data_IF_975262716165
#
_entry.id   IF_975262716165
#
_cell.length_a   1.000
_cell.length_b   1.000
_cell.length_c   1.000
_cell.angle_alpha   90.00
_cell.angle_beta   90.00
_cell.angle_gamma   90.00
#
_symmetry.space_group_name_H-M   'P 1'
#
loop_
_entity.id
_entity.type
_entity.pdbx_description
1 polymer ?
#
# COMPACT_ATOMS: atom_id res chain seq x y z
N UNK A 1 -7.16 -29.22 -34.57
CA UNK A 1 -7.73 -28.07 -33.63
C UNK A 1 -7.07 -28.66 -32.60
N UNK A 2 -6.04 -28.41 -31.70
CA UNK A 2 -5.84 -28.94 -30.33
C UNK A 2 -7.09 -28.62 -29.76
N UNK A 3 -7.52 -29.49 -28.67
CA UNK A 3 -8.43 -29.10 -27.70
C UNK A 3 -7.61 -28.73 -26.57
N UNK A 4 -8.01 -27.35 -26.36
CA UNK A 4 -7.26 -27.18 -25.20
C UNK A 4 -8.27 -27.71 -24.07
N UNK A 5 -7.87 -28.22 -23.31
CA UNK A 5 -8.82 -29.18 -21.95
C UNK A 5 -8.71 -27.74 -21.05
N UNK A 6 -9.95 -27.23 -20.93
CA UNK A 6 -10.42 -26.01 -20.00
C UNK A 6 -10.52 -26.93 -18.90
N UNK A 7 -9.50 -26.86 -18.03
CA UNK A 7 -9.29 -27.04 -16.22
C UNK A 7 -10.92 -27.23 -15.91
N UNK A 8 -11.19 -26.03 -15.92
CA UNK A 8 -12.65 -25.62 -15.02
C UNK A 8 -13.55 -25.50 -16.34
N UNK A 9 -15.03 -26.04 -16.11
CA UNK A 9 -16.64 -25.28 -16.79
C UNK A 9 -16.35 -23.91 -16.81
N UNK A 10 -16.31 -22.91 -17.64
CA UNK A 10 -16.34 -21.58 -17.93
C UNK A 10 -17.70 -21.50 -18.30
N UNK A 11 -18.36 -20.07 -17.76
CA UNK A 11 -19.81 -19.73 -18.01
C UNK A 11 -19.80 -19.78 -19.65
N UNK A 12 -20.84 -19.78 -19.74
CA UNK A 12 -21.23 -19.08 -21.46
C UNK A 12 -20.69 -18.16 -21.97
N UNK A 13 -19.67 -17.72 -22.74
CA UNK A 13 -18.86 -16.35 -23.36
C UNK A 13 -20.65 -15.65 -23.97
N UNK A 14 -21.56 -16.11 -24.36
CA UNK A 14 -23.05 -15.28 -24.38
C UNK A 14 -23.70 -14.50 -23.64
N UNK A 15 -23.29 -15.11 -21.96
CA UNK A 15 -23.69 -14.48 -20.82
C UNK A 15 -22.73 -13.34 -20.34
N UNK A 16 -21.90 -13.72 -20.20
CA UNK A 16 -20.25 -13.01 -19.64
C UNK A 16 -18.77 -13.44 -20.43
N UNK A 17 -18.92 -12.32 -21.20
CA UNK A 17 -17.28 -12.22 -22.24
C UNK A 17 -16.45 -12.48 -21.48
N UNK A 18 -16.21 -11.54 -20.77
CA UNK A 18 -14.93 -11.45 -19.68
C UNK A 18 -15.30 -11.89 -18.25
N UNK A 19 -14.29 -12.31 -17.76
CA UNK A 19 -14.40 -13.16 -16.68
C UNK A 19 -13.00 -12.60 -15.59
N UNK A 20 -13.38 -12.53 -14.30
CA UNK A 20 -12.68 -11.66 -13.48
C UNK A 20 -12.78 -13.46 -12.24
N UNK A 21 -11.10 -13.77 -11.95
CA UNK A 21 -11.11 -14.76 -10.54
C UNK A 21 -11.92 -14.56 -9.64
N UNK A 22 -12.94 -13.83 -9.32
CA UNK A 22 -13.76 -13.75 -8.39
C UNK A 22 -15.24 -14.40 -8.99
N UNK A 23 -15.54 -14.34 -10.03
CA UNK A 23 -16.47 -15.04 -10.71
C UNK A 23 -16.35 -16.65 -10.82
N UNK A 24 -15.57 -17.28 -10.96
CA UNK A 24 -14.95 -18.50 -11.17
C UNK A 24 -15.12 -19.13 -9.22
N UNK A 25 -15.34 -20.27 -9.16
CA UNK A 25 -15.19 -20.80 -7.77
C UNK A 25 -13.74 -21.06 -7.39
N UNK A 26 -13.20 -22.00 -8.67
CA UNK A 26 -12.14 -22.44 -8.31
C UNK A 26 -11.00 -21.20 -8.91
N UNK A 27 -10.78 -20.30 -8.92
CA UNK A 27 -9.96 -19.07 -9.06
C UNK A 27 -10.36 -18.41 -7.55
N UNK A 28 -11.21 -18.17 -7.26
CA UNK A 28 -11.43 -17.04 -6.49
C UNK A 28 -10.79 -17.31 -5.11
N UNK A 29 -10.46 -18.82 -4.82
CA UNK A 29 -9.63 -18.85 -4.02
C UNK A 29 -8.39 -18.47 -3.88
N UNK A 30 -7.69 -18.81 -4.87
CA UNK A 30 -6.41 -18.06 -5.08
C UNK A 30 -6.72 -17.25 -5.11
N UNK A 31 -7.05 -16.28 -5.93
CA UNK A 31 -7.65 -14.76 -5.85
C UNK A 31 -7.14 -14.07 -4.58
N UNK A 32 -8.28 -14.79 -3.65
CA UNK A 32 -8.55 -14.14 -2.56
C UNK A 32 -7.32 -14.43 -1.57
N UNK A 33 -6.59 -15.53 -1.61
CA UNK A 33 -5.27 -15.45 -0.77
C UNK A 33 -4.14 -14.30 -1.61
N UNK A 34 -4.25 -14.59 -2.67
CA UNK A 34 -3.10 -13.37 -3.18
C UNK A 34 -3.33 -12.15 -2.74
N UNK A 35 -5.21 -11.74 -3.34
CA UNK A 35 -5.29 -10.58 -2.44
C UNK A 35 -4.55 -10.27 -0.90
N UNK A 36 -4.81 -10.87 0.72
CA UNK A 36 -5.17 -10.75 1.41
C UNK A 36 -3.14 -10.92 1.73
N UNK A 37 -2.37 -11.92 0.59
CA UNK A 37 -1.21 -11.36 0.66
C UNK A 37 -0.77 -10.08 0.27
N UNK A 38 -1.19 -9.04 -0.34
CA UNK A 38 -0.89 -8.30 -1.03
C UNK A 38 -1.56 -6.89 -0.01
N UNK A 39 -2.10 -7.17 0.76
CA UNK A 39 -2.36 -6.74 1.79
C UNK A 39 -0.95 -6.33 2.72
N UNK A 40 -0.30 -7.64 3.03
CA UNK A 40 0.82 -7.76 4.13
C UNK A 40 2.25 -7.13 3.17
N UNK A 41 1.67 -7.13 1.90
CA UNK A 41 3.03 -6.22 1.29
C UNK A 41 2.40 -4.85 1.37
N UNK A 42 1.61 -3.93 1.70
CA UNK A 42 1.06 -3.01 1.62
C UNK A 42 2.31 -2.37 2.57
N UNK A 43 2.74 -0.68 1.64
CA UNK A 43 3.79 0.07 2.12
C UNK A 43 2.54 0.68 4.44
N UNK A 44 1.78 0.56 4.02
CA UNK A 44 0.74 0.61 5.27
C UNK A 44 0.73 -0.20 6.46
N UNK A 45 0.96 -1.33 5.97
CA UNK A 45 0.87 -2.57 6.91
C UNK A 45 2.52 -3.15 7.49
N UNK A 46 3.41 -2.51 6.05
CA UNK A 46 4.56 -2.71 6.69
C UNK A 46 5.24 -1.46 7.76
N UNK A 47 4.94 -0.72 7.67
CA UNK A 47 4.76 0.60 8.43
C UNK A 47 4.15 0.59 9.90
N UNK A 48 2.67 0.25 9.85
CA UNK A 48 2.04 -0.54 10.70
C UNK A 48 3.02 -1.44 11.77
N UNK A 49 3.11 -2.81 11.04
CA UNK A 49 3.95 -4.01 11.89
C UNK A 49 5.29 -3.51 12.61
N UNK A 50 6.41 -2.76 11.90
CA UNK A 50 6.95 -2.02 12.27
C UNK A 50 7.41 -1.27 13.57
N UNK A 51 6.30 -0.21 13.70
CA UNK A 51 5.48 0.71 14.63
C UNK A 51 4.92 -0.33 15.99
N UNK A 52 4.71 -1.37 15.73
CA UNK A 52 3.81 -2.17 16.91
C UNK A 52 5.64 -3.44 17.43
N UNK A 53 6.26 -3.22 16.25
CA UNK A 53 7.66 -4.50 17.00
C UNK A 53 8.72 -3.31 17.55
N UNK A 54 8.75 -2.18 17.44
CA UNK A 54 9.26 -1.11 18.06
C UNK A 54 8.64 -0.80 19.28
N UNK A 55 7.49 -0.95 19.20
CA UNK A 55 6.77 -0.09 20.58
C UNK A 55 7.23 -1.87 21.54
N UNK A 56 7.16 -2.50 21.26
CA UNK A 56 7.16 -4.03 22.35
C UNK A 56 8.71 -4.40 22.18
N UNK A 57 9.64 -4.49 21.35
CA UNK A 57 10.89 -4.98 21.32
C UNK A 57 12.00 -3.52 21.91
N UNK A 58 11.96 -2.55 21.62
CA UNK A 58 12.67 -1.15 21.36
C UNK A 58 13.89 -1.38 20.55
N UNK A 59 13.65 -2.19 19.77
CA UNK A 59 14.76 -2.89 18.91
C UNK A 59 14.55 -2.25 17.94
N UNK A 60 16.10 -1.42 16.89
CA UNK A 60 15.91 -0.85 15.72
C UNK A 60 15.63 -2.05 14.57
N UNK A 61 16.93 -3.08 14.99
CA UNK A 61 16.90 -4.10 14.00
C UNK A 61 15.95 -4.81 13.80
N UNK A 62 15.34 -5.14 15.03
CA UNK A 62 13.86 -5.90 15.09
C UNK A 62 13.04 -5.25 14.29
N UNK A 63 12.73 -3.80 14.42
CA UNK A 63 11.68 -3.10 14.14
C UNK A 63 12.01 -2.92 12.49
N UNK A 64 13.19 -2.95 11.33
CA UNK A 64 13.17 -2.99 10.12
C UNK A 64 12.95 -4.38 9.62
N UNK A 65 13.63 -5.32 10.30
CA UNK A 65 13.94 -6.61 9.93
C UNK A 65 12.21 -7.62 9.47
N UNK A 66 11.37 -7.56 10.82
CA UNK A 66 10.24 -8.10 10.79
C UNK A 66 9.48 -7.30 9.87
N UNK A 67 9.10 -5.92 9.40
CA UNK A 67 8.01 -5.41 8.47
C UNK A 67 8.72 -5.76 6.81
N UNK A 68 10.09 -5.60 6.58
CA UNK A 68 10.53 -6.59 5.55
C UNK A 68 10.82 -7.51 5.43
N UNK A 69 10.76 -8.23 5.64
CA UNK A 69 10.49 -9.67 5.48
C UNK A 69 9.25 -10.26 5.48
N UNK A 70 8.28 -9.43 6.28
CA UNK A 70 6.41 -9.45 5.95
C UNK A 70 6.33 -9.32 4.40
N UNK A 71 6.89 -8.02 4.42
CA UNK A 71 6.44 -7.47 2.74
C UNK A 71 7.15 -7.90 1.91
N UNK A 72 8.23 -8.56 1.83
CA UNK A 72 8.73 -9.73 0.69
C UNK A 72 7.79 -10.59 0.97
N UNK A 73 7.66 -11.84 1.79
CA UNK A 73 6.80 -12.80 1.53
C UNK A 73 5.35 -12.62 1.27
N UNK A 74 4.65 -11.61 1.75
CA UNK A 74 3.86 -11.30 1.45
C UNK A 74 3.79 -11.00 -0.20
N UNK A 75 4.98 -10.38 -0.43
CA UNK A 75 5.16 -9.84 -2.21
C UNK A 75 5.19 -10.87 -3.00
N UNK A 76 5.58 -11.86 -2.49
CA UNK A 76 6.45 -13.20 -3.66
C UNK A 76 4.58 -14.33 -3.66
N UNK A 77 4.00 -14.26 -2.03
CA UNK A 77 3.04 -15.05 -2.24
C UNK A 77 1.84 -14.04 -2.68
N UNK A 78 1.56 -12.95 -2.84
CA UNK A 78 0.43 -12.44 -3.19
C UNK A 78 0.66 -13.28 -5.10
N UNK A 79 1.76 -12.32 -5.75
CA UNK A 79 1.97 -12.83 -7.39
C UNK A 79 1.99 -14.44 -7.42
N UNK A 80 2.30 -15.19 -6.87
CA UNK A 80 1.99 -16.27 -6.94
C UNK A 80 0.98 -16.95 -7.02
N UNK A 81 0.02 -16.26 -5.53
CA UNK A 81 -1.23 -16.61 -5.91
C UNK A 81 -1.89 -15.93 -7.12
N UNK A 82 -1.56 -14.84 -7.28
CA UNK A 82 -2.38 -14.01 -8.78
C UNK A 82 -2.29 -14.66 -9.93
N UNK A 83 -1.01 -14.63 -10.29
CA UNK A 83 -0.93 -15.91 -11.39
C UNK A 83 -1.59 -17.19 -11.06
N UNK A 84 -1.57 -18.04 -10.62
CA UNK A 84 -2.60 -19.00 -10.55
C UNK A 84 -3.95 -18.90 -10.97
N UNK A 85 -4.69 -17.77 -10.02
CA UNK A 85 -5.69 -17.71 -10.15
C UNK A 85 -5.97 -17.27 -11.56
N UNK A 86 -5.11 -16.67 -12.28
CA UNK A 86 -5.11 -16.27 -13.53
C UNK A 86 -5.31 -17.27 -14.84
N UNK A 87 -4.40 -18.65 -14.42
CA UNK A 87 -4.14 -19.51 -15.33
C UNK A 87 -5.56 -20.71 -15.11
N UNK A 88 -6.77 -19.92 -14.57
CA UNK A 88 -7.82 -21.18 -14.69
C UNK A 88 -9.01 -20.10 -15.43
N UNK A 89 -8.28 -19.13 -16.13
CA UNK A 89 -9.25 -17.81 -17.10
C UNK A 89 -8.14 -17.77 -18.64
N UNK A 90 -8.72 -18.43 -19.67
CA UNK A 90 -7.92 -17.73 -21.21
C UNK A 90 -7.72 -16.68 -21.18
N UNK A 91 -6.45 -16.36 -21.49
CA UNK A 91 -6.09 -15.27 -21.93
C UNK A 91 -7.10 -13.87 -22.37
N UNK A 92 -7.61 -14.36 -23.63
CA UNK A 92 -8.64 -13.62 -24.18
C UNK A 92 -10.36 -13.83 -23.43
N UNK A 93 -10.25 -13.96 -22.32
CA UNK A 93 -11.57 -14.09 -21.46
C UNK A 93 -10.83 -13.20 -20.17
N UNK A 94 -10.17 -12.90 -19.82
CA UNK A 94 -9.51 -11.97 -18.96
C UNK A 94 -9.93 -10.95 -18.54
N UNK A 95 -10.70 -10.61 -17.77
CA UNK A 95 -11.37 -8.86 -16.83
C UNK A 95 -10.45 -8.31 -15.94
N UNK A 96 -9.40 -7.99 -16.55
CA UNK A 96 -7.96 -7.26 -15.65
C UNK A 96 -8.84 -6.20 -14.36
N UNK A 97 -9.87 -5.62 -15.39
CA UNK A 97 -10.09 -4.37 -14.79
C UNK A 97 -11.73 -4.53 -13.83
N UNK A 98 -12.65 -5.56 -14.40
CA UNK A 98 -13.81 -6.64 -13.39
C UNK A 98 -13.62 -6.64 -12.09
N UNK A 99 -12.22 -6.33 -11.14
CA UNK A 99 -12.53 -6.48 -9.88
C UNK A 99 -13.73 -6.01 -9.27
N UNK A 100 -14.42 -5.13 -9.85
CA UNK A 100 -15.78 -4.97 -8.50
C UNK A 100 -15.47 -3.79 -7.49
N UNK A 101 -15.96 -4.42 -6.24
CA UNK A 101 -15.89 -2.98 -5.03
C UNK A 101 -14.21 -3.72 -4.46
N UNK A 102 -13.53 -4.56 -4.74
CA UNK A 102 -12.22 -5.28 -3.69
C UNK A 102 -11.63 -4.47 -3.94
N UNK A 103 -10.97 -3.54 -5.16
CA UNK A 103 -10.00 -1.90 -4.99
C UNK A 103 -10.36 -1.56 -3.75
N UNK A 104 -11.47 -1.30 -3.39
CA UNK A 104 -12.24 0.17 -2.43
C UNK A 104 -12.06 -0.87 -1.24
N UNK A 105 -12.50 -1.46 -1.00
CA UNK A 105 -12.18 -2.61 0.03
C UNK A 105 -11.02 -2.39 1.03
N UNK A 106 -9.99 -2.77 -0.34
CA UNK A 106 -9.11 -3.14 -0.08
C UNK A 106 -7.38 -1.81 0.34
N UNK A 107 -8.59 -0.81 -0.24
CA UNK A 107 -7.63 0.73 0.05
C UNK A 107 -8.73 0.93 1.54
N UNK A 108 -9.74 0.34 2.24
CA UNK A 108 -10.50 0.63 3.15
C UNK A 108 -9.26 -0.04 4.39
N UNK A 109 -9.26 -1.30 3.94
CA UNK A 109 -8.48 -1.69 5.03
C UNK A 109 -6.94 -1.55 5.82
N UNK A 110 -6.43 -1.01 4.17
CA UNK A 110 -5.01 -0.38 4.30
C UNK A 110 -5.16 1.19 5.14
N UNK A 111 -6.30 1.91 5.08
CA UNK A 111 -6.53 2.94 5.49
C UNK A 111 -6.91 2.67 7.38
N UNK A 112 -7.60 2.02 7.43
CA UNK A 112 -7.91 1.26 8.73
C UNK A 112 -6.91 0.96 9.52
N UNK A 113 -5.73 0.23 8.49
CA UNK A 113 -4.44 -0.25 9.01
C UNK A 113 -3.39 1.07 9.81
N UNK A 114 -3.12 2.03 9.20
CA UNK A 114 -2.68 3.43 8.82
C UNK A 114 -3.22 4.10 10.23
N UNK A 115 -4.65 4.37 10.37
CA UNK A 115 -4.96 4.86 11.64
C UNK A 115 -4.97 4.08 12.62
N UNK A 116 -4.66 2.50 12.65
CA UNK A 116 -4.78 1.58 13.93
C UNK A 116 -3.71 1.82 14.32
N UNK A 117 -2.57 1.87 13.56
CA UNK A 117 -1.32 2.27 13.65
C UNK A 117 -0.42 3.55 14.39
N UNK A 118 -1.59 4.66 14.34
CA UNK A 118 -1.30 5.63 14.01
C UNK A 118 -1.49 6.20 15.62
N UNK A 119 -2.96 5.18 16.52
CA UNK A 119 -3.41 5.37 17.54
C UNK A 119 -2.41 4.31 18.69
N UNK A 120 -1.62 3.20 18.05
CA UNK A 120 -0.87 2.36 18.71
C UNK A 120 0.23 2.95 18.96
N UNK A 121 1.22 4.10 17.94
CA UNK A 121 2.32 5.15 18.05
C UNK A 121 1.51 5.96 19.13
N UNK A 122 0.72 6.58 18.99
CA UNK A 122 0.25 7.73 20.32
C UNK A 122 0.15 7.08 21.92
N UNK A 123 -0.69 5.66 21.84
CA UNK A 123 -0.23 5.28 22.82
C UNK A 123 0.88 4.87 23.83
N UNK A 124 2.27 4.46 22.86
CA UNK A 124 3.30 4.03 23.23
C UNK A 124 3.88 5.51 23.20
N UNK A 125 4.17 6.90 23.05
CA UNK A 125 4.38 7.96 23.15
C UNK A 125 3.84 8.38 24.92
N UNK A 126 2.94 8.06 24.96
CA UNK A 126 2.04 8.08 26.18
C UNK A 126 2.89 6.96 27.32
N UNK A 127 3.19 5.98 26.78
CA UNK A 127 3.73 5.03 27.70
C UNK A 127 5.04 5.27 28.22
N UNK A 128 5.88 5.65 27.22
CA UNK A 128 7.13 6.21 27.53
C UNK A 128 7.68 7.65 26.35
N UNK A 129 8.34 8.30 27.09
CA UNK A 129 8.61 9.69 26.47
C UNK A 129 9.21 9.63 25.44
N UNK A 130 9.28 9.71 24.18
CA UNK A 130 9.83 9.28 23.01
C UNK A 130 10.07 10.96 22.83
N UNK A 131 11.83 11.01 22.33
CA UNK A 131 12.17 12.36 21.89
C UNK A 131 11.12 13.35 20.98
N UNK A 132 11.09 14.51 21.49
CA UNK A 132 10.08 15.26 20.72
C UNK A 132 10.23 15.35 18.84
N UNK A 133 11.95 15.94 18.60
CA UNK A 133 12.50 15.90 17.34
C UNK A 133 11.80 14.45 16.37
N UNK A 134 11.36 13.23 16.88
CA UNK A 134 11.32 12.16 16.17
C UNK A 134 9.67 12.34 15.91
N UNK A 135 9.10 12.45 17.01
CA UNK A 135 7.29 12.86 16.59
C UNK A 135 7.47 14.04 15.73
N UNK A 136 8.35 15.04 15.85
CA UNK A 136 7.91 16.07 14.50
C UNK A 136 8.59 15.58 13.44
N UNK A 137 9.87 14.52 13.21
CA UNK A 137 10.31 13.91 12.07
C UNK A 137 9.40 13.31 11.25
N UNK A 138 8.76 12.32 12.01
CA UNK A 138 6.98 11.37 11.90
C UNK A 138 5.88 12.12 10.99
N UNK A 139 5.68 13.16 11.89
CA UNK A 139 4.90 14.16 11.17
C UNK A 139 5.14 14.75 9.85
N UNK A 140 6.48 15.00 9.36
CA UNK A 140 7.02 15.87 8.98
C UNK A 140 6.71 14.36 7.65
N UNK A 141 7.12 13.17 7.52
CA UNK A 141 7.25 12.42 6.93
C UNK A 141 5.99 11.50 6.84
N UNK A 142 4.84 11.57 7.22
CA UNK A 142 3.29 11.19 7.00
C UNK A 142 3.20 12.39 5.97
N UNK A 143 3.40 13.79 6.59
CA UNK A 143 2.84 15.09 5.59
C UNK A 143 3.80 15.21 4.00
N UNK A 144 5.07 14.54 3.74
CA UNK A 144 5.74 14.15 2.85
C UNK A 144 4.90 13.45 2.05
N UNK A 145 4.32 12.44 2.53
CA UNK A 145 3.85 11.16 1.74
C UNK A 145 2.47 11.76 1.41
N UNK A 146 1.60 12.41 2.18
CA UNK A 146 0.33 13.33 1.66
C UNK A 146 0.49 14.32 0.16
N UNK A 147 1.55 14.80 0.27
CA UNK A 147 1.88 15.56 -0.95
C UNK A 147 1.72 14.60 -2.12
N UNK A 148 2.72 13.45 -1.78
CA UNK A 148 3.23 12.48 -3.10
C UNK A 148 1.59 12.05 -3.09
N UNK A 149 0.92 11.80 -2.30
CA UNK A 149 -0.83 11.26 -2.69
C UNK A 149 -1.32 12.29 -3.38
N UNK A 150 -1.24 13.54 -3.12
CA UNK A 150 -2.27 14.53 -3.80
C UNK A 150 -1.61 14.67 -5.54
N UNK A 151 -0.25 14.63 -5.71
CA UNK A 151 0.44 14.36 -6.31
C UNK A 151 -0.10 13.32 -7.57
N UNK A 152 -0.68 12.36 -7.09
CA UNK A 152 -0.69 10.87 -7.50
C UNK A 152 -2.14 11.33 -8.15
N UNK A 153 -3.05 11.57 -7.47
CA UNK A 153 -4.26 11.83 -7.35
C UNK A 153 -4.72 12.96 -8.33
N UNK A 154 -3.73 13.92 -8.61
CA UNK A 154 -4.12 14.95 -9.90
C UNK A 154 -3.41 14.39 -11.13
N UNK A 155 -2.45 13.87 -11.01
CA UNK A 155 -1.56 13.31 -12.25
C UNK A 155 -2.89 11.99 -12.66
N UNK A 156 -3.52 11.27 -11.86
CA UNK A 156 -4.65 10.21 -11.73
C UNK A 156 -6.02 10.76 -12.66
N UNK A 157 -6.11 11.87 -12.26
CA UNK A 157 -7.62 12.70 -12.62
C UNK A 157 -6.80 13.25 -14.10
N UNK A 158 -6.01 13.99 -14.41
CA UNK A 158 -5.49 14.49 -15.66
C UNK A 158 -5.23 13.17 -16.08
N UNK A 159 -5.12 12.36 -15.78
CA UNK A 159 -4.70 10.91 -17.30
C UNK A 159 -6.18 10.04 -17.63
N UNK A 160 -7.40 10.95 -16.54
CA UNK A 160 -8.63 10.33 -16.63
C UNK A 160 -8.65 8.72 -16.15
N UNK A 161 -8.10 8.43 -15.30
CA UNK A 161 -7.95 7.27 -14.69
C UNK A 161 -9.53 7.15 -14.18
N UNK A 162 -10.28 5.75 -13.70
CA UNK A 162 -11.07 5.46 -13.43
C UNK A 162 -11.27 6.24 -12.25
N UNK A 163 -13.31 6.75 -12.07
CA UNK A 163 -13.45 7.47 -10.57
C UNK A 163 -12.86 6.36 -8.88
N UNK A 164 -13.19 4.64 -9.30
CA UNK A 164 -12.39 3.79 -8.51
C UNK A 164 -10.75 4.20 -8.06
N UNK A 165 -10.44 4.15 -9.19
CA UNK A 165 -8.90 4.47 -8.39
C UNK A 165 -8.59 5.85 -7.57
N UNK A 166 -8.78 6.62 -8.28
CA UNK A 166 -9.04 8.16 -7.46
C UNK A 166 -9.72 8.21 -6.21
N UNK A 167 -11.14 7.67 -5.97
CA UNK A 167 -11.65 7.23 -4.70
C UNK A 167 -10.69 6.68 -3.61
N UNK A 168 -10.10 5.38 -3.95
CA UNK A 168 -8.84 4.83 -3.30
C UNK A 168 -7.79 5.63 -3.35
N UNK A 169 -7.40 6.32 -3.68
CA UNK A 169 -6.37 7.19 -3.33
C UNK A 169 -6.55 8.37 -2.50
N UNK A 170 -7.94 9.27 -2.24
CA UNK A 170 -8.40 9.75 -2.02
C UNK A 170 -8.84 9.33 -0.50
N UNK A 171 -9.14 7.93 -0.19
CA UNK A 171 -9.46 7.45 1.02
C UNK A 171 -8.20 7.03 1.85
N UNK A 172 -6.73 6.51 1.13
CA UNK A 172 -5.33 6.60 1.49
C UNK A 172 -5.00 7.79 1.93
N UNK A 173 -5.44 9.02 1.09
CA UNK A 173 -4.84 10.07 1.95
C UNK A 173 -4.86 10.59 2.99
N UNK A 174 -6.77 10.36 3.23
CA UNK A 174 -7.41 10.84 4.07
C UNK A 174 -6.75 10.09 5.85
N UNK A 175 -6.71 9.09 5.41
CA UNK A 175 -5.89 8.51 6.38
C UNK A 175 -4.53 8.92 6.77
N UNK A 176 -3.52 8.81 5.56
CA UNK A 176 -2.46 9.08 6.10
C UNK A 176 -2.49 10.87 7.33
N UNK A 177 -3.16 11.89 6.16
CA UNK A 177 -3.63 13.12 7.38
C UNK A 177 -4.30 12.83 8.54
N UNK A 178 -5.24 12.06 8.46
CA UNK A 178 -5.68 12.51 9.58
C UNK A 178 -4.85 11.49 10.84
N UNK A 179 -4.17 10.19 10.42
CA UNK A 179 -3.12 10.00 11.29
C UNK A 179 -1.98 11.02 11.45
N UNK A 180 -1.32 11.70 10.70
CA UNK A 180 -0.38 12.42 11.03
C UNK A 180 -0.85 13.51 11.76
N UNK A 181 -1.98 14.10 11.47
CA UNK A 181 -2.46 14.84 12.61
C UNK A 181 -2.61 14.39 13.96
N UNK A 182 -3.07 13.08 14.03
CA UNK A 182 -3.48 12.51 15.30
C UNK A 182 -1.95 12.48 16.20
N UNK A 183 -1.20 11.40 15.30
CA UNK A 183 0.56 11.97 16.40
C UNK A 183 1.08 13.50 16.28
N UNK A 184 0.70 14.72 15.70
CA UNK A 184 1.22 15.86 16.17
C UNK A 184 0.53 16.64 17.16
N UNK A 185 -1.15 16.22 16.98
CA UNK A 185 -2.05 16.47 18.18
C UNK A 185 -1.04 15.85 19.49
N UNK A 186 -1.31 14.49 19.36
CA UNK A 186 -1.15 13.89 20.49
C UNK A 186 -0.13 13.31 20.81
N UNK A 187 1.14 13.31 20.09
CA UNK A 187 2.66 12.96 20.41
C UNK A 187 3.20 13.86 21.10
N UNK A 188 2.79 14.85 21.35
CA UNK A 188 3.96 16.17 21.72
C UNK A 188 2.62 16.50 23.25
N UNK A 189 3.71 16.93 24.17
CA UNK A 189 2.97 17.57 25.50
C UNK A 189 4.09 19.38 25.62
N UNK A 190 4.63 19.43 25.10
CA UNK A 190 5.67 20.52 24.98
C UNK A 190 5.48 21.65 23.85
N UNK A 191 4.65 21.48 23.11
CA UNK A 191 4.24 21.94 21.98
C UNK A 191 4.99 22.35 21.01
N UNK A 192 4.91 23.06 19.61
CA UNK A 192 5.70 23.31 18.50
C UNK A 192 7.01 24.11 18.84
N UNK A 193 7.79 23.91 18.86
CA UNK A 193 8.99 24.85 18.97
C UNK A 193 9.99 25.07 17.72
N UNK A 194 10.91 26.13 17.14
CA UNK A 194 11.45 26.63 15.89
C UNK A 194 12.18 25.14 15.64
N UNK A 195 12.58 24.83 16.31
CA UNK A 195 13.67 22.84 15.91
C UNK A 195 12.68 22.17 15.10
N UNK A 196 11.32 21.84 16.13
CA UNK A 196 10.63 20.27 15.37
C UNK A 196 10.20 21.22 14.17
N UNK A 197 9.93 22.40 13.76
CA UNK A 197 9.51 23.04 12.41
C UNK A 197 10.57 22.47 11.15
N UNK A 198 11.94 22.91 11.67
CA UNK A 198 12.84 22.41 11.34
C UNK A 198 13.10 20.67 10.80
N UNK A 199 12.73 19.89 11.78
CA UNK A 199 12.47 18.65 12.01
C UNK A 199 11.17 18.12 11.09
N UNK A 200 10.20 18.76 10.88
CA UNK A 200 8.93 18.33 10.09
C UNK A 200 9.51 18.66 9.06
N UNK A 201 10.00 19.54 8.12
CA UNK A 201 10.57 19.81 6.99
C UNK A 201 11.83 18.94 6.82
N UNK A 202 12.59 18.43 7.38
CA UNK A 202 13.88 17.18 7.07
C UNK A 202 12.67 16.71 6.89
N UNK A 203 11.61 15.72 7.78
CA UNK A 203 11.30 14.41 7.07
C UNK A 203 10.18 14.47 5.93
N UNK A 204 9.78 15.40 5.76
CA UNK A 204 8.89 15.71 4.86
C UNK A 204 10.22 15.79 3.55
N UNK A 205 10.89 16.50 3.44
CA UNK A 205 11.64 15.97 2.59
C UNK A 205 12.53 14.66 2.34
N UNK A 206 12.82 14.11 3.46
CA UNK A 206 13.46 12.49 3.48
C UNK A 206 12.40 11.96 2.47
N UNK A 207 11.05 11.95 2.92
CA UNK A 207 10.13 11.46 2.22
C UNK A 207 9.74 11.60 0.47
N UNK A 208 10.34 13.03 0.20
CA UNK A 208 10.17 13.29 -1.19
C UNK A 208 11.75 12.97 -1.74
N UNK A 209 12.37 12.98 -1.11
CA UNK A 209 13.93 12.62 -1.94
C UNK A 209 14.03 11.17 -2.03
N UNK A 210 13.26 10.04 -0.76
CA UNK A 210 13.10 8.67 -1.31
C UNK A 210 12.26 8.12 -2.31
N UNK A 211 10.89 9.04 -2.08
CA UNK A 211 10.59 8.44 -3.47
C UNK A 211 11.03 8.87 -5.14
N UNK A 212 11.86 10.30 -4.87
CA UNK A 212 12.53 11.03 -6.46
C UNK A 212 13.66 9.56 -6.49
N UNK A 213 13.90 8.95 -5.43
CA UNK A 213 15.46 7.77 -5.93
C UNK A 213 14.54 6.70 -6.36
N UNK A 214 13.33 6.34 -5.81
CA UNK A 214 13.01 4.67 -5.93
C UNK A 214 11.94 5.27 -7.50
N UNK A 215 11.50 6.34 -8.08
CA UNK A 215 11.20 6.60 -9.17
C UNK A 215 12.35 6.24 -10.27
N UNK A 216 13.44 7.16 -9.97
CA UNK A 216 14.37 7.52 -10.62
C UNK A 216 14.79 6.04 -11.50
N UNK A 217 14.91 4.62 -10.16
CA UNK A 217 15.02 3.36 -10.20
C UNK A 217 14.15 2.91 -10.93
N UNK A 218 13.06 2.89 -10.97
CA UNK A 218 12.08 2.18 -11.41
C UNK A 218 11.80 2.42 -12.91
N UNK A 219 12.64 3.95 -13.36
CA UNK A 219 12.39 4.26 -14.73
C UNK A 219 13.45 3.67 -15.28
N UNK A 220 14.65 3.87 -14.79
CA UNK A 220 15.58 3.26 -15.14
C UNK A 220 15.59 1.75 -16.04
N UNK A 221 14.89 0.78 -15.15
CA UNK A 221 14.85 -0.22 -15.45
C UNK A 221 13.98 -0.56 -16.57
N UNK A 222 12.95 -0.08 -16.71
CA UNK A 222 12.10 0.21 -18.12
C UNK A 222 12.84 0.11 -19.44
N UNK A 223 13.40 0.95 -19.39
CA UNK A 223 14.08 1.53 -20.34
C UNK A 223 15.55 0.45 -20.67
N UNK A 224 16.31 -0.13 -19.83
CA UNK A 224 17.28 -0.91 -20.18
C UNK A 224 16.18 -2.06 -20.79
N UNK A 225 15.01 -2.64 -20.23
CA UNK A 225 14.17 -3.43 -20.82
C UNK A 225 13.96 -3.57 -22.11
N UNK A 226 13.50 -2.15 -22.42
CA UNK A 226 12.87 -2.12 -23.94
C UNK A 226 14.32 -2.32 -24.96
N UNK A 227 15.62 -1.65 -24.76
CA UNK A 227 16.65 -1.89 -25.37
C UNK A 227 17.33 -3.54 -25.50
N UNK A 228 16.49 -4.29 -24.94
CA UNK A 228 16.68 -5.64 -24.65
C UNK A 228 15.43 -6.90 -26.08
N UNK A 229 14.68 -6.18 -26.41
CA UNK A 229 13.56 -6.06 -27.42
C UNK A 229 13.84 -5.65 -28.74
#
# INVERSE_FOLDING_TARGET
MNDMHEAVELPDPAVKRLLHPTDLPEAREAYLRGWWFARLSSLPIAVALGAVVWVLSGNLLATIAAPLTTFVVGFVASRWHDARAWDFIPRRRQDRDGAGPWPLLASGLDALALLVTAAAVILAVRGAPVPGGVVAYAVGSGLGVALLQIGEIVASVARRRSDASVAQRVTMLVAVIAGSASVAVFGRSDGWDRESYVLVAAGMVTMLLVYLLWWSFTRSRRQRGEEKQ
#
